data_IF_623025542788
#
_entry.id   IF_623025542788
#
_cell.length_a   1.000
_cell.length_b   1.000
_cell.length_c   1.000
_cell.angle_alpha   90.00
_cell.angle_beta   90.00
_cell.angle_gamma   90.00
#
_symmetry.space_group_name_H-M   'P 1'
#
loop_
_entity.id
_entity.type
_entity.pdbx_description
1 polymer ?
#
# COMPACT_ATOMS: atom_id res chain seq x y z
N UNK A 1 -17.32 20.48 -6.81
CA UNK A 1 -17.71 19.11 -6.28
C UNK A 1 -16.54 18.25 -6.38
N UNK A 2 -15.72 18.41 -7.07
CA UNK A 2 -14.14 17.37 -6.40
C UNK A 2 -13.42 17.59 -5.19
N UNK A 3 -13.86 18.70 -4.52
CA UNK A 3 -13.48 19.27 -3.30
C UNK A 3 -14.64 18.56 -1.91
N UNK A 4 -16.16 18.39 -2.64
CA UNK A 4 -16.73 17.38 -1.22
C UNK A 4 -16.86 16.23 -1.86
N UNK A 5 -16.16 15.90 -2.92
CA UNK A 5 -15.84 14.44 -3.39
C UNK A 5 -14.33 14.01 -2.18
N UNK A 6 -13.21 14.58 -2.42
CA UNK A 6 -11.84 14.39 -0.96
C UNK A 6 -12.63 14.23 0.34
N UNK A 7 -13.40 15.51 0.53
CA UNK A 7 -14.09 15.18 2.02
C UNK A 7 -14.44 14.02 2.42
N UNK A 8 -15.22 13.13 1.47
CA UNK A 8 -15.96 12.36 1.13
C UNK A 8 -14.87 10.99 1.61
N UNK A 9 -14.26 11.50 1.02
CA UNK A 9 -13.23 10.11 0.79
C UNK A 9 -12.68 9.57 2.35
N UNK A 10 -12.59 11.18 3.17
CA UNK A 10 -11.81 10.49 4.44
C UNK A 10 -12.71 10.74 5.83
N UNK A 11 -13.88 11.21 5.40
CA UNK A 11 -14.67 12.25 6.46
C UNK A 11 -15.82 10.60 7.32
N UNK A 12 -15.92 9.40 6.33
CA UNK A 12 -16.41 8.10 7.06
C UNK A 12 -16.01 7.20 8.22
N UNK A 13 -14.70 7.33 9.60
CA UNK A 13 -14.24 6.70 10.45
C UNK A 13 -15.70 6.63 11.48
N UNK A 14 -16.25 5.07 11.45
CA UNK A 14 -16.61 4.82 12.35
C UNK A 14 -15.91 4.26 13.51
N UNK A 15 -16.23 4.54 14.57
CA UNK A 15 -15.41 4.60 16.03
C UNK A 15 -14.90 3.37 16.72
N UNK A 16 -15.24 2.04 15.87
CA UNK A 16 -14.65 0.41 16.35
C UNK A 16 -13.16 -0.23 15.54
N UNK A 17 -12.54 1.13 15.75
CA UNK A 17 -11.27 0.36 15.19
C UNK A 17 -10.29 0.08 15.95
N UNK A 18 -10.55 -0.10 17.31
CA UNK A 18 -9.86 -0.40 18.58
C UNK A 18 -9.52 -2.20 18.84
N UNK A 19 -10.56 -2.76 18.28
CA UNK A 19 -10.89 -4.08 18.25
C UNK A 19 -9.78 -4.89 17.63
N UNK A 20 -8.91 -4.00 15.98
CA UNK A 20 -8.43 -4.81 15.11
C UNK A 20 -6.50 -4.11 15.76
N UNK A 21 -6.11 -3.73 16.67
CA UNK A 21 -4.85 -3.49 17.00
C UNK A 21 -4.07 -4.45 17.62
N UNK A 22 -4.19 -5.92 17.61
CA UNK A 22 -3.34 -6.74 18.00
C UNK A 22 -2.88 -7.52 17.14
N UNK A 23 -2.46 -7.46 15.81
CA UNK A 23 -1.44 -8.41 15.13
C UNK A 23 -1.04 -9.72 15.86
N UNK A 24 -0.90 -9.78 16.70
CA UNK A 24 -0.49 -11.04 17.57
C UNK A 24 -1.37 -12.37 17.93
N UNK A 25 -2.58 -11.47 17.35
CA UNK A 25 -3.64 -12.17 17.40
C UNK A 25 -3.97 -13.07 15.93
N UNK A 26 -3.31 -12.78 15.23
CA UNK A 26 -3.13 -13.75 13.96
C UNK A 26 -2.27 -14.80 14.20
N UNK A 27 -2.11 -15.19 15.25
CA UNK A 27 -0.93 -16.24 15.60
C UNK A 27 -1.65 -17.68 15.37
N UNK A 28 -2.80 -17.74 15.32
CA UNK A 28 -3.78 -18.76 15.00
C UNK A 28 -4.92 -18.88 13.95
N UNK A 29 -4.46 -19.76 13.15
CA UNK A 29 -5.55 -20.19 12.05
C UNK A 29 -6.59 -20.45 12.42
N UNK A 30 -6.84 -20.74 13.65
CA UNK A 30 -8.47 -20.78 14.44
C UNK A 30 -8.94 -18.76 14.70
N UNK A 31 -8.42 -18.01 14.24
CA UNK A 31 -8.84 -16.74 14.13
C UNK A 31 -9.97 -16.33 13.34
N UNK A 32 -8.91 -16.78 11.95
CA UNK A 32 -9.89 -17.28 10.64
C UNK A 32 -11.09 -17.34 10.51
N UNK A 33 -11.17 -19.02 10.92
CA UNK A 33 -11.89 -19.61 10.79
C UNK A 33 -13.62 -18.52 11.42
N UNK A 34 -13.21 -17.83 12.38
CA UNK A 34 -14.51 -17.71 13.48
C UNK A 34 -14.62 -15.90 12.55
N UNK A 35 -14.12 -15.14 12.07
CA UNK A 35 -14.83 -14.57 10.83
C UNK A 35 -15.28 -14.51 9.18
N UNK A 36 -14.36 -15.49 8.96
CA UNK A 36 -15.29 -16.54 8.14
C UNK A 36 -16.96 -16.75 7.79
N UNK A 37 -17.12 -17.20 9.38
CA UNK A 37 -18.69 -17.91 9.64
C UNK A 37 -19.61 -16.37 9.86
N UNK A 38 -19.15 -15.54 9.76
CA UNK A 38 -20.02 -13.53 10.15
C UNK A 38 -19.65 -13.30 8.89
N UNK A 39 -18.75 -13.46 7.64
CA UNK A 39 -18.51 -12.61 6.82
C UNK A 39 -19.75 -13.07 5.62
N UNK A 40 -20.42 -11.78 5.03
CA UNK A 40 -21.15 -11.74 3.89
C UNK A 40 -20.33 -12.29 2.17
N UNK A 41 -19.17 -12.15 2.79
CA UNK A 41 -18.31 -12.33 1.51
C UNK A 41 -17.31 -13.28 1.94
N UNK A 42 -16.71 -13.87 0.65
CA UNK A 42 -15.21 -14.82 0.52
C UNK A 42 -14.30 -13.52 1.20
N UNK A 43 -13.54 -14.14 2.27
CA UNK A 43 -12.31 -13.74 3.04
C UNK A 43 -11.40 -14.02 2.78
N UNK A 44 -10.08 -14.25 2.60
CA UNK A 44 -9.25 -14.39 2.26
C UNK A 44 -8.15 -14.08 2.83
N UNK A 45 -6.56 -14.20 4.05
CA UNK A 45 -5.94 -13.38 4.74
C UNK A 45 -4.67 -14.07 3.54
N UNK A 46 -3.66 -12.87 3.90
CA UNK A 46 -2.29 -12.58 3.76
C UNK A 46 -1.50 -13.67 4.58
N UNK A 47 -0.57 -14.23 4.51
CA UNK A 47 0.75 -14.99 5.46
C UNK A 47 1.21 -13.41 5.52
N UNK A 48 2.00 -12.89 6.73
CA UNK A 48 2.99 -12.14 7.14
C UNK A 48 4.12 -12.85 7.43
N UNK A 49 5.04 -12.50 6.57
CA UNK A 49 6.65 -12.78 6.49
C UNK A 49 7.21 -12.22 7.32
N UNK A 50 7.64 -11.90 8.45
CA UNK A 50 8.74 -10.42 9.08
C UNK A 50 10.00 -10.81 9.75
N UNK A 51 10.10 -12.03 10.04
CA UNK A 51 10.81 -13.01 10.83
C UNK A 51 11.27 -14.36 10.52
N UNK A 52 12.43 -14.92 11.11
CA UNK A 52 12.99 -15.74 10.37
C UNK A 52 12.01 -17.17 11.11
N UNK A 53 11.16 -17.42 12.07
CA UNK A 53 9.96 -18.14 12.37
C UNK A 53 9.22 -18.67 11.48
N UNK A 54 8.69 -17.32 11.06
CA UNK A 54 7.55 -17.80 9.79
C UNK A 54 8.48 -18.15 8.29
N UNK A 55 9.46 -17.89 8.18
CA UNK A 55 9.94 -18.91 6.76
C UNK A 55 9.21 -20.56 6.94
N UNK A 56 9.85 -21.22 8.47
CA UNK A 56 9.68 -22.44 8.58
C UNK A 56 7.88 -22.54 8.82
N UNK A 57 7.16 -21.46 9.13
CA UNK A 57 5.68 -21.64 9.22
C UNK A 57 5.38 -21.69 7.54
N UNK A 58 5.46 -20.92 6.56
CA UNK A 58 5.64 -20.41 5.62
C UNK A 58 5.88 -21.65 4.21
N UNK A 59 6.57 -22.19 4.83
CA UNK A 59 7.09 -23.64 4.13
C UNK A 59 6.31 -24.35 4.81
N UNK A 60 5.06 -24.63 4.93
CA UNK A 60 4.44 -25.24 5.60
C UNK A 60 2.87 -25.12 5.43
N UNK A 61 2.76 -23.88 5.21
CA UNK A 61 1.31 -22.99 5.34
C UNK A 61 0.33 -23.81 4.15
N UNK A 62 -0.41 -23.89 4.22
CA UNK A 62 -1.59 -24.19 3.23
C UNK A 62 -1.98 -23.16 2.17
N UNK A 63 -1.70 -23.28 0.85
CA UNK A 63 -1.59 -22.61 0.26
C UNK A 63 -2.82 -22.44 -0.29
N UNK A 64 -3.42 -22.79 -0.39
CA UNK A 64 -5.15 -23.16 -0.57
C UNK A 64 -6.06 -22.16 0.02
N UNK A 65 -5.37 -21.64 1.33
CA UNK A 65 -6.22 -20.97 2.51
C UNK A 65 -5.70 -19.45 2.46
N UNK A 66 -4.84 -19.09 1.93
CA UNK A 66 -4.22 -18.10 1.65
C UNK A 66 -4.46 -17.35 0.57
N UNK A 67 -4.57 -16.11 0.56
CA UNK A 67 -4.61 -15.09 -0.95
C UNK A 67 -3.03 -15.29 -1.38
N UNK A 68 -1.88 -15.13 -0.67
CA UNK A 68 -0.57 -14.69 -1.10
C UNK A 68 0.58 -14.63 0.57
N UNK A 69 1.51 -13.85 -0.02
CA UNK A 69 2.34 -13.96 0.92
C UNK A 69 2.70 -12.23 1.54
N UNK A 70 2.56 -11.51 2.31
CA UNK A 70 2.73 -9.84 2.37
C UNK A 70 4.47 -10.30 3.37
N UNK A 71 4.86 -8.87 2.23
CA UNK A 71 6.35 -9.08 2.91
C UNK A 71 6.18 -6.84 2.92
N UNK A 72 6.77 -6.72 4.29
CA UNK A 72 7.05 -5.34 4.59
C UNK A 72 8.57 -4.95 4.40
N UNK A 73 9.08 -4.12 3.08
CA UNK A 73 10.21 -3.62 3.33
C UNK A 73 11.19 -2.52 3.66
N UNK A 74 10.08 -1.87 3.97
CA UNK A 74 10.06 -0.77 5.00
C UNK A 74 9.07 -1.01 6.48
N UNK A 75 8.94 0.16 7.01
CA UNK A 75 8.06 -0.07 8.33
C UNK A 75 7.02 0.92 7.47
N UNK A 76 5.56 0.59 7.99
CA UNK A 76 4.73 1.12 7.46
C UNK A 76 3.88 1.58 9.06
N UNK A 77 2.13 1.83 9.18
CA UNK A 77 1.95 1.87 10.73
C UNK A 77 2.73 0.50 11.32
N UNK A 78 3.11 1.13 12.44
CA UNK A 78 3.49 -0.09 13.30
C UNK A 78 4.98 -0.79 12.86
N UNK A 79 5.17 -1.82 13.99
CA UNK A 79 7.06 -2.22 13.37
C UNK A 79 6.86 -3.58 12.48
N UNK A 80 6.25 -3.20 11.22
CA UNK A 80 6.21 -4.61 10.98
C UNK A 80 7.06 -5.10 9.19
N UNK A 81 8.27 -3.91 9.05
CA UNK A 81 9.07 -4.22 8.19
C UNK A 81 9.92 -5.74 8.78
N UNK A 82 9.90 -6.38 7.85
CA UNK A 82 11.15 -7.28 7.54
C UNK A 82 12.30 -7.49 8.79
N UNK A 83 12.76 -8.14 9.57
CA UNK A 83 14.17 -8.42 10.33
C UNK A 83 15.39 -8.79 9.00
N UNK A 84 16.56 -8.14 8.77
CA UNK A 84 17.67 -7.92 8.02
C UNK A 84 17.71 -9.62 7.38
N UNK A 85 17.81 -9.60 6.62
CA UNK A 85 18.48 -10.96 5.68
C UNK A 85 17.14 -11.98 5.04
N UNK A 86 16.02 -11.93 5.99
CA UNK A 86 14.91 -12.07 5.45
C UNK A 86 14.50 -12.29 4.13
N UNK A 87 14.33 -11.35 3.36
CA UNK A 87 13.09 -10.74 2.47
C UNK A 87 13.90 -11.46 1.32
N UNK A 88 15.14 -12.02 1.22
CA UNK A 88 15.87 -13.01 -0.04
C UNK A 88 15.43 -14.63 0.56
N UNK A 89 15.20 -14.82 1.32
CA UNK A 89 14.68 -16.36 1.71
C UNK A 89 13.30 -16.00 1.56
N UNK A 90 12.53 -15.60 1.87
CA UNK A 90 10.80 -15.21 1.57
C UNK A 90 10.50 -15.20 0.41
N UNK A 91 11.10 -14.46 -0.37
CA UNK A 91 11.11 -14.29 -2.43
C UNK A 91 11.33 -16.11 -2.46
N UNK A 92 12.78 -16.46 -2.38
CA UNK A 92 13.01 -18.24 -2.48
C UNK A 92 11.82 -19.13 -2.08
N UNK A 93 11.23 -19.24 -0.86
CA UNK A 93 9.95 -19.73 -0.86
C UNK A 93 9.04 -19.64 -1.64
N UNK A 94 8.44 -18.58 -1.64
CA UNK A 94 7.35 -17.97 -2.45
C UNK A 94 7.44 -18.44 -3.86
N UNK A 95 8.72 -18.30 -4.33
CA UNK A 95 9.37 -19.12 -5.68
C UNK A 95 9.11 -19.96 -5.28
N UNK A 96 9.50 -20.89 -4.82
CA UNK A 96 9.69 -22.48 -4.76
C UNK A 96 8.12 -23.15 -4.55
N UNK A 97 7.51 -22.28 -3.84
CA UNK A 97 5.69 -22.86 -3.51
C UNK A 97 5.01 -22.57 -4.61
N UNK A 98 5.34 -21.84 -5.26
CA UNK A 98 4.68 -20.80 -6.27
C UNK A 98 3.43 -20.16 -6.07
N UNK A 99 3.72 -19.38 -4.79
CA UNK A 99 3.01 -18.11 -4.06
C UNK A 99 3.51 -16.52 -4.42
N UNK A 100 2.35 -15.94 -4.89
CA UNK A 100 2.31 -14.73 -5.14
C UNK A 100 2.92 -13.79 -3.46
N UNK A 101 4.29 -13.40 -3.87
CA UNK A 101 4.75 -12.22 -2.60
C UNK A 101 4.01 -11.12 -3.24
N UNK A 102 3.32 -10.29 -2.08
CA UNK A 102 3.11 -8.49 -1.84
C UNK A 102 3.93 -7.72 -1.34
N UNK A 103 4.23 -7.10 -1.70
CA UNK A 103 5.91 -5.95 -0.95
C UNK A 103 4.85 -4.90 -0.64
N UNK A 104 5.27 -4.32 0.27
CA UNK A 104 5.07 -2.76 0.33
C UNK A 104 6.50 -2.35 0.24
N UNK A 105 6.44 -1.14 -0.78
CA UNK A 105 7.94 -1.09 -1.29
C UNK A 105 8.50 0.18 -0.67
N UNK A 106 9.02 0.48 0.41
CA UNK A 106 9.78 1.81 1.36
C UNK A 106 10.91 1.62 1.54
N UNK A 107 12.04 2.08 1.09
CA UNK A 107 13.82 2.01 1.66
C UNK A 107 13.57 2.95 3.03
N UNK A 108 13.48 1.76 4.10
CA UNK A 108 13.79 2.31 5.42
C UNK A 108 14.99 3.24 5.64
N UNK A 109 16.08 3.29 4.92
CA UNK A 109 17.14 3.56 5.44
C UNK A 109 17.28 5.22 4.36
N UNK A 110 16.36 5.05 3.63
CA UNK A 110 16.07 6.50 3.13
C UNK A 110 15.53 7.02 3.67
N UNK A 111 14.21 6.65 4.42
CA UNK A 111 12.97 6.96 5.12
C UNK A 111 13.97 7.97 6.34
N UNK A 112 14.99 6.53 6.83
CA UNK A 112 15.66 7.25 8.37
C UNK A 112 16.59 8.03 8.38
N UNK A 113 17.15 8.19 6.87
CA UNK A 113 18.05 9.45 6.86
C UNK A 113 17.11 11.16 6.36
N UNK A 114 16.20 10.81 5.58
CA UNK A 114 15.33 11.92 5.01
C UNK A 114 14.72 12.24 6.84
N UNK A 115 14.29 11.24 7.59
CA UNK A 115 13.67 12.34 8.85
C UNK A 115 14.64 12.65 9.86
N UNK A 116 15.60 12.25 9.76
CA UNK A 116 17.05 12.87 10.43
C UNK A 116 17.27 13.97 10.24
N UNK A 117 17.47 14.33 8.62
CA UNK A 117 18.10 15.76 8.36
C UNK A 117 16.89 16.60 8.08
N UNK A 118 14.92 16.10 8.30
CA UNK A 118 14.15 16.71 8.51
C UNK A 118 13.84 17.97 9.67
N UNK A 119 13.64 19.08 9.22
CA UNK A 119 13.50 20.35 10.29
C UNK A 119 12.06 20.91 10.33
N UNK A 120 11.28 19.95 9.01
CA UNK A 120 9.72 20.88 8.97
C UNK A 120 9.05 19.87 9.67
N UNK A 121 8.14 20.65 10.87
CA UNK A 121 7.05 19.64 11.52
C UNK A 121 5.46 19.67 10.87
N UNK A 122 5.61 20.66 9.86
CA UNK A 122 4.43 20.24 8.89
C UNK A 122 4.06 19.09 8.53
N UNK A 123 2.48 18.75 8.23
CA UNK A 123 2.31 17.26 7.37
C UNK A 123 2.99 16.87 6.09
N UNK A 124 3.11 18.28 5.21
CA UNK A 124 3.26 18.26 3.74
C UNK A 124 5.27 17.46 4.24
N UNK A 125 5.85 17.44 4.92
CA UNK A 125 7.49 16.37 5.12
C UNK A 125 7.44 15.10 5.52
N UNK A 126 5.81 14.72 5.78
CA UNK A 126 5.62 12.99 5.43
C UNK A 126 5.98 12.54 3.98
N UNK A 127 5.34 13.31 3.35
CA UNK A 127 5.63 12.74 1.49
C UNK A 127 7.20 13.31 1.46
N UNK A 128 8.12 14.04 1.67
CA UNK A 128 9.49 14.63 1.88
C UNK A 128 10.16 13.29 2.91
N UNK A 129 9.89 13.22 3.65
CA UNK A 129 10.62 11.68 4.59
C UNK A 129 10.55 10.56 3.62
N UNK A 130 9.49 10.02 3.85
CA UNK A 130 9.26 8.98 2.71
C UNK A 130 8.80 9.34 1.12
N UNK A 131 10.32 9.47 0.71
CA UNK A 131 10.41 10.14 -0.60
C UNK A 131 10.27 9.28 -1.70
N UNK A 132 10.01 10.08 -2.77
CA UNK A 132 10.24 9.23 -4.23
C UNK A 132 11.20 8.15 -4.53
N UNK A 133 12.30 8.68 -3.55
CA UNK A 133 13.20 7.96 -4.03
C UNK A 133 13.46 6.53 -2.97
N UNK A 134 12.67 6.90 -1.46
CA UNK A 134 12.37 5.52 -1.05
C UNK A 134 11.49 4.23 -1.68
N UNK A 135 10.44 4.68 -2.38
CA UNK A 135 10.03 4.14 -2.93
C UNK A 135 10.48 3.21 -4.01
N UNK A 136 11.25 4.09 -5.25
CA UNK A 136 11.77 3.36 -6.32
C UNK A 136 12.91 2.84 -5.76
N UNK A 137 13.86 2.79 -4.94
CA UNK A 137 14.91 1.82 -4.09
C UNK A 137 14.68 0.65 -4.18
N UNK A 138 13.24 0.63 -3.17
CA UNK A 138 12.19 -0.48 -2.62
C UNK A 138 12.20 -1.27 -3.55
N UNK A 139 11.43 -0.39 -4.32
CA UNK A 139 10.41 -1.29 -5.67
C UNK A 139 11.60 -2.09 -6.60
N UNK A 140 12.46 -1.44 -6.91
CA UNK A 140 13.76 -1.75 -7.79
C UNK A 140 14.17 -3.17 -7.39
N UNK A 141 14.69 -2.78 -5.88
CA UNK A 141 15.45 -4.27 -5.13
C UNK A 141 14.01 -5.53 -5.22
N UNK A 142 12.90 -4.94 -4.74
CA UNK A 142 11.83 -5.82 -4.85
C UNK A 142 12.23 -6.87 -6.97
N UNK A 143 11.90 -6.52 -7.55
CA UNK A 143 12.15 -6.69 -9.19
C UNK A 143 13.24 -7.51 -8.97
N UNK A 144 14.01 -7.31 -8.84
CA UNK A 144 15.73 -7.69 -9.24
C UNK A 144 15.48 -9.61 -8.09
N UNK A 145 15.13 -8.94 -6.71
CA UNK A 145 14.83 -10.09 -5.88
C UNK A 145 13.92 -10.91 -6.99
N UNK A 146 12.76 -10.31 -7.28
CA UNK A 146 11.55 -11.28 -8.35
C UNK A 146 12.46 -11.75 -9.47
N UNK A 147 13.59 -10.90 -10.43
CA UNK A 147 14.12 -11.76 -11.33
C UNK A 147 15.07 -13.12 -10.99
N UNK A 148 16.10 -12.69 -9.77
CA UNK A 148 16.73 -13.87 -9.26
C UNK A 148 16.31 -14.75 -8.69
N UNK A 149 15.10 -14.91 -7.99
CA UNK A 149 14.65 -16.41 -7.65
C UNK A 149 13.30 -16.49 -8.64
N UNK A 150 13.07 -15.67 -9.93
CA UNK A 150 11.36 -16.18 -10.46
C UNK A 150 10.55 -16.21 -9.47
N UNK A 151 10.18 -15.12 -8.62
CA UNK A 151 8.86 -14.90 -7.76
C UNK A 151 8.18 -14.26 -8.88
N UNK A 152 6.87 -14.68 -8.65
CA UNK A 152 5.38 -14.15 -8.31
C UNK A 152 5.41 -12.88 -7.83
N UNK A 153 5.72 -11.48 -8.33
CA UNK A 153 5.31 -10.62 -7.66
C UNK A 153 4.65 -9.71 -7.70
N UNK A 154 3.95 -8.79 -6.69
CA UNK A 154 3.02 -7.93 -6.68
C UNK A 154 3.37 -7.03 -5.60
N UNK A 155 3.63 -5.83 -6.54
CA UNK A 155 4.12 -4.29 -5.71
C UNK A 155 2.80 -3.42 -5.21
N UNK A 156 3.04 -3.51 -3.98
CA UNK A 156 1.33 -2.69 -3.65
C UNK A 156 1.40 -1.63 -3.70
N UNK A 157 0.03 -0.87 -3.75
CA UNK A 157 -0.13 0.76 -3.23
C UNK A 157 0.67 1.21 -4.71
N UNK A 158 1.29 1.26 -5.07
CA UNK A 158 1.97 2.09 -6.08
C UNK A 158 1.77 3.58 -6.12
N UNK A 159 2.66 4.23 -5.77
CA UNK A 159 2.37 5.71 -5.50
C UNK A 159 3.19 6.83 -6.06
N UNK A 160 4.23 5.96 -7.19
CA UNK A 160 4.77 7.11 -7.99
C UNK A 160 5.29 6.26 -9.53
N UNK A 161 5.24 7.49 -10.60
CA UNK A 161 5.54 7.46 -12.01
C UNK A 161 6.40 6.67 -12.21
N UNK A 162 7.75 6.56 -11.12
CA UNK A 162 8.94 6.24 -11.62
C UNK A 162 8.95 4.94 -10.76
N UNK A 163 8.33 4.15 -10.11
CA UNK A 163 7.68 2.94 -9.61
C UNK A 163 6.89 2.21 -11.06
N UNK A 164 5.94 2.65 -11.41
CA UNK A 164 5.56 2.38 -12.49
C UNK A 164 6.29 2.24 -13.42
N UNK A 165 7.58 2.75 -14.09
CA UNK A 165 8.48 2.73 -14.98
C UNK A 165 9.03 1.52 -15.21
N UNK A 166 9.26 1.24 -13.64
CA UNK A 166 10.36 0.11 -13.28
C UNK A 166 9.52 -1.14 -13.59
N UNK A 167 8.18 -1.21 -13.11
CA UNK A 167 6.95 -2.01 -12.93
C UNK A 167 7.29 -2.80 -14.41
N UNK A 168 6.77 -1.51 -15.40
CA UNK A 168 6.51 -1.76 -16.98
C UNK A 168 7.37 -2.58 -17.85
N UNK A 169 9.05 -2.19 -17.32
CA UNK A 169 10.31 -2.56 -17.90
C UNK A 169 10.43 -4.12 -17.15
N UNK A 170 10.14 -4.21 -16.15
CA UNK A 170 10.13 -5.66 -15.77
C UNK A 170 9.43 -7.09 -16.52
N UNK A 171 7.74 -6.31 -16.40
CA UNK A 171 6.92 -6.96 -17.23
C UNK A 171 7.68 -7.01 -18.27
N UNK A 172 8.17 -6.00 -19.75
CA UNK A 172 8.03 -5.90 -20.76
C UNK A 172 9.45 -6.86 -21.02
N UNK A 173 10.41 -7.34 -20.14
CA UNK A 173 11.29 -8.02 -19.63
C UNK A 173 11.12 -9.76 -19.86
N UNK A 174 9.39 -10.10 -19.41
CA UNK A 174 8.79 -11.43 -19.00
C UNK A 174 8.77 -11.57 -17.97
N UNK A 175 9.25 -10.71 -17.05
CA UNK A 175 8.97 -11.00 -15.16
C UNK A 175 7.60 -11.22 -14.94
N UNK A 176 7.65 -12.12 -13.82
CA UNK A 176 5.78 -11.93 -13.84
C UNK A 176 5.69 -11.28 -12.16
N UNK A 177 5.22 -10.00 -12.93
CA UNK A 177 4.77 -8.76 -12.14
C UNK A 177 4.06 -8.21 -12.10
N UNK A 178 2.87 -7.88 -11.43
CA UNK A 178 2.10 -7.11 -10.95
C UNK A 178 1.62 -6.07 -10.31
N UNK A 179 1.45 -4.87 -10.51
CA UNK A 179 0.83 -3.95 -9.57
C UNK A 179 -0.33 -3.25 -9.14
N UNK A 180 -0.67 -2.71 -8.41
CA UNK A 180 -1.99 -2.17 -7.91
C UNK A 180 -1.96 -0.82 -7.35
N UNK A 181 -2.56 0.28 -7.28
CA UNK A 181 -2.88 1.47 -7.08
C UNK A 181 -4.16 1.83 -6.02
N UNK A 182 -3.71 2.43 -5.28
CA UNK A 182 -4.79 2.87 -4.31
C UNK A 182 -5.79 4.38 -4.93
N UNK A 183 -6.79 4.69 -4.14
CA UNK A 183 -7.84 5.46 -5.01
C UNK A 183 -6.86 7.22 -4.52
N UNK A 184 -6.43 6.93 -2.62
CA UNK A 184 -5.61 8.14 -2.44
C UNK A 184 -4.72 8.56 -3.02
N UNK A 185 -4.26 7.51 -3.68
CA UNK A 185 -2.97 8.02 -4.91
C UNK A 185 -3.33 8.70 -6.07
N UNK A 186 -4.37 7.78 -6.59
CA UNK A 186 -5.15 8.93 -8.35
C UNK A 186 -6.22 9.80 -8.09
N UNK A 187 -6.45 10.63 -6.63
CA UNK A 187 -7.21 11.06 -6.06
C UNK A 187 -6.62 12.32 -5.53
N UNK A 188 -5.66 11.85 -4.51
CA UNK A 188 -4.81 13.16 -3.80
C UNK A 188 -3.63 13.56 -4.34
N UNK A 189 -3.40 14.67 -4.32
CA UNK A 189 -1.81 14.87 -4.48
C UNK A 189 -1.27 16.17 -3.09
N UNK A 190 -0.01 17.00 -3.14
CA UNK A 190 0.70 17.15 -1.62
C UNK A 190 -0.03 18.52 -1.64
N UNK A 191 -0.64 19.44 -2.52
CA UNK A 191 -1.47 20.22 -2.33
C UNK A 191 -2.83 19.82 -1.22
N UNK A 192 -3.04 18.85 -1.39
CA UNK A 192 -4.60 18.25 -0.45
C UNK A 192 -3.84 18.16 1.02
N UNK A 193 -3.06 18.77 1.14
CA UNK A 193 -2.43 18.64 2.85
C UNK A 193 -2.68 20.14 3.47
N UNK A 194 -2.69 21.21 2.67
CA UNK A 194 -3.74 22.23 3.17
C UNK A 194 -4.84 22.10 3.76
N UNK A 195 -5.97 21.36 3.22
CA UNK A 195 -6.79 21.20 3.55
C UNK A 195 -7.24 19.95 4.25
N UNK A 196 -6.62 18.81 4.43
CA UNK A 196 -7.12 17.83 4.69
C UNK A 196 -6.24 17.50 6.02
N UNK A 197 -5.01 17.93 5.98
CA UNK A 197 -3.86 18.18 6.93
C UNK A 197 -3.34 16.57 7.45
N UNK A 198 -3.83 16.07 8.62
CA UNK A 198 -3.50 14.50 9.30
C UNK A 198 -4.35 13.73 8.35
N UNK A 199 -5.40 13.71 8.28
CA UNK A 199 -6.37 13.14 7.35
C UNK A 199 -5.71 12.25 5.93
N UNK A 200 -5.08 13.07 5.31
CA UNK A 200 -4.17 12.77 4.21
C UNK A 200 -2.92 12.15 4.54
N UNK A 201 -2.59 11.69 5.64
CA UNK A 201 -1.73 10.93 5.79
C UNK A 201 -1.90 9.44 5.41
N UNK A 202 -1.03 8.62 4.81
CA UNK A 202 -1.11 7.12 4.54
C UNK A 202 0.36 6.94 4.69
N UNK A 203 0.91 5.78 3.98
CA UNK A 203 2.05 5.16 3.71
C UNK A 203 1.89 4.00 2.57
N UNK A 204 2.15 4.46 1.15
CA UNK A 204 3.08 5.52 0.73
C UNK A 204 2.36 6.69 0.68
N UNK A 205 3.14 8.05 1.19
CA UNK A 205 2.63 9.20 0.97
C UNK A 205 1.45 9.71 -0.37
N UNK A 206 0.84 10.20 -0.18
CA UNK A 206 0.67 11.39 -1.43
C UNK A 206 1.63 11.95 -2.46
N UNK A 207 1.62 11.85 -3.51
CA UNK A 207 2.52 12.50 -4.39
C UNK A 207 2.30 13.77 -5.07
N UNK A 208 2.82 14.49 -6.14
CA UNK A 208 2.82 15.48 -6.17
C UNK A 208 1.62 15.30 -7.72
N UNK A 209 1.07 16.31 -8.10
CA UNK A 209 -0.42 15.96 -9.36
C UNK A 209 -0.08 15.43 -10.29
N UNK A 210 1.65 15.44 -10.84
CA UNK A 210 2.57 14.77 -11.59
C UNK A 210 2.01 13.29 -11.95
N UNK A 211 2.53 12.79 -10.83
CA UNK A 211 2.62 11.49 -10.21
C UNK A 211 1.17 10.85 -10.24
N UNK A 212 0.11 11.47 -9.61
CA UNK A 212 -1.52 11.19 -10.05
C UNK A 212 -1.81 11.13 -11.16
N UNK A 213 -1.65 11.86 -12.18
CA UNK A 213 -1.68 11.44 -13.58
C UNK A 213 -1.04 10.91 -14.88
N UNK A 214 0.13 10.07 -13.76
CA UNK A 214 1.19 9.06 -14.54
C UNK A 214 0.71 7.69 -13.90
N UNK A 215 0.16 7.41 -12.41
CA UNK A 215 -0.82 6.50 -12.27
C UNK A 215 -1.95 6.34 -13.41
N UNK A 216 -2.63 7.68 -13.16
CA UNK A 216 -4.25 7.43 -14.46
C UNK A 216 -3.53 6.82 -15.74
N UNK A 217 -2.63 6.96 -16.11
CA UNK A 217 -2.04 6.84 -17.26
C UNK A 217 -1.72 5.39 -17.36
N UNK A 218 -1.27 4.77 -15.88
CA UNK A 218 -1.02 3.29 -16.34
C UNK A 218 -2.51 2.38 -15.91
N UNK A 219 -3.11 2.96 -15.41
CA UNK A 219 -4.76 2.29 -15.14
C UNK A 219 -4.95 2.25 -16.85
N UNK A 220 -5.31 3.56 -17.67
CA UNK A 220 -6.00 3.27 -18.86
C UNK A 220 -4.49 2.27 -19.87
N UNK A 221 -3.53 2.36 -19.52
CA UNK A 221 -2.45 1.42 -20.44
C UNK A 221 -2.58 -0.15 -19.96
N UNK A 222 -3.06 -0.18 -18.90
CA UNK A 222 -3.20 -1.57 -18.67
C UNK A 222 -1.48 -2.12 -17.91
N UNK A 223 -0.70 -1.22 -17.00
CA UNK A 223 0.40 -1.29 -16.99
C UNK A 223 0.34 -1.48 -15.34
N UNK A 224 -1.19 -0.97 -14.72
CA UNK A 224 -1.37 -1.31 -13.52
C UNK A 224 -2.58 -2.00 -13.53
N UNK A 225 -2.38 -3.32 -13.12
CA UNK A 225 -3.31 -4.89 -13.01
C UNK A 225 -4.72 -4.63 -11.96
N UNK A 226 -4.47 -3.55 -11.07
CA UNK A 226 -5.82 -3.51 -10.22
C UNK A 226 -5.20 -2.41 -9.60
N UNK A 227 -6.79 -1.54 -8.93
CA UNK A 227 -7.07 -1.13 -7.98
C UNK A 227 -7.61 -1.61 -6.25
N UNK A 228 -6.73 -1.44 -5.63
CA UNK A 228 -6.67 -1.64 -3.83
C UNK A 228 -7.38 -0.47 -3.13
N UNK A 229 -8.18 -0.85 -2.25
CA UNK A 229 -8.58 -0.22 -1.55
C UNK A 229 -7.22 0.59 -0.28
N UNK A 230 -6.57 -0.05 -0.18
CA UNK A 230 -5.18 -0.38 0.99
C UNK A 230 -6.27 0.46 2.38
N UNK A 231 -7.31 -0.06 2.68
CA UNK A 231 -8.09 0.23 3.72
C UNK A 231 -7.38 -0.33 5.37
N UNK A 232 -6.96 0.96 5.93
CA UNK A 232 -6.79 1.37 6.97
C UNK A 232 -6.85 2.63 8.13
N UNK A 233 -8.35 1.95 8.57
CA UNK A 233 -9.02 3.34 8.78
C UNK A 233 -8.27 3.67 10.27
N UNK A 234 -8.49 4.81 10.66
CA UNK A 234 -7.88 5.64 11.86
C UNK A 234 -9.27 6.20 12.70
N UNK A 235 -9.26 6.49 13.94
CA UNK A 235 -10.34 7.16 14.31
C UNK A 235 -9.78 8.94 14.20
N UNK A 236 -10.90 9.76 13.99
CA UNK A 236 -10.95 11.07 14.15
C UNK A 236 -9.57 11.78 14.80
N UNK A 237 -9.91 11.23 15.83
CA UNK A 237 -9.09 11.78 17.51
C UNK A 237 -7.96 11.05 16.79
N UNK A 238 -7.85 10.20 17.19
CA UNK A 238 -6.51 9.60 16.58
C UNK A 238 -5.54 10.58 15.65
N UNK A 239 -6.26 10.72 14.33
CA UNK A 239 -5.56 11.76 13.55
C UNK A 239 -5.37 12.84 13.91
N UNK A 240 -5.96 13.68 14.94
CA UNK A 240 -6.10 14.59 15.18
C UNK A 240 -5.24 14.91 16.44
N UNK A 241 -3.71 14.88 15.71
CA UNK A 241 -2.60 15.14 16.49
C UNK A 241 -2.07 16.22 16.54
N UNK A 242 -0.99 16.95 18.10
CA UNK A 242 -0.55 18.34 18.09
C UNK A 242 0.64 17.75 16.73
N UNK A 243 1.36 17.40 16.86
CA UNK A 243 2.57 16.86 16.31
C UNK A 243 1.84 15.82 14.56
N UNK A 244 2.23 16.38 13.45
CA UNK A 244 1.29 15.67 12.70
C UNK A 244 1.99 14.98 12.00
N UNK A 245 3.33 14.63 12.04
CA UNK A 245 4.19 13.36 11.74
C UNK A 245 3.93 12.69 12.69
N UNK A 246 3.46 12.89 13.81
CA UNK A 246 3.32 11.84 14.56
C UNK A 246 1.60 10.96 14.36
N UNK A 247 1.13 11.86 14.05
CA UNK A 247 -0.41 10.86 13.52
C UNK A 247 -0.50 9.32 12.69
N UNK A 248 -1.11 8.45 13.21
CA UNK A 248 -1.04 7.30 12.59
C UNK A 248 -1.52 7.63 10.95
N UNK A 249 -0.58 6.51 10.14
CA UNK A 249 -0.68 6.47 8.63
C UNK A 249 -1.55 5.70 8.28
N UNK A 250 -2.76 5.58 7.64
CA UNK A 250 -3.80 5.24 6.93
C UNK A 250 -5.50 5.90 7.01
N UNK A 251 -5.88 5.10 5.95
CA UNK A 251 -7.02 6.13 5.51
C UNK A 251 -8.13 5.48 5.03
N UNK A 252 -9.44 5.34 5.30
CA UNK A 252 -10.50 4.15 4.98
C UNK A 252 -10.79 4.65 3.32
N UNK A 253 -10.88 3.46 2.61
CA UNK A 253 -11.02 3.24 1.41
C UNK A 253 -12.11 2.51 0.89
N UNK A 254 -12.41 1.25 1.73
CA UNK A 254 -13.72 0.56 0.80
C UNK A 254 -14.67 0.56 0.54
N UNK A 255 -14.85 1.50 1.75
CA UNK A 255 -16.79 2.31 0.83
C UNK A 255 -16.93 2.98 0.07
N UNK A 256 -15.53 3.65 -0.26
CA UNK A 256 -14.95 4.89 -1.55
C UNK A 256 -14.89 4.24 -2.68
N UNK A 257 -14.19 3.37 -2.46
CA UNK A 257 -13.32 3.01 -4.18
C UNK A 257 -14.28 2.79 -5.03
N UNK A 258 -15.23 1.78 -4.89
CA UNK A 258 -16.29 2.03 -6.04
C UNK A 258 -17.08 3.52 -6.71
N UNK A 259 -17.25 4.34 -5.70
CA UNK A 259 -18.06 5.08 -6.05
C UNK A 259 -17.14 6.21 -6.46
N UNK A 260 -16.35 6.14 -6.33
CA UNK A 260 -14.58 7.20 -6.85
C UNK A 260 -14.97 6.65 -7.93
N UNK A 261 -14.47 5.40 -8.53
CA UNK A 261 -14.25 4.91 -9.57
C UNK A 261 -15.17 5.47 -10.86
N UNK A 262 -16.38 5.14 -10.37
CA UNK A 262 -17.66 5.52 -11.56
C UNK A 262 -18.09 6.77 -11.46
N UNK A 263 -17.42 7.74 -10.02
CA UNK A 263 -17.56 8.92 -11.05
C UNK A 263 -16.79 9.63 -11.95
N UNK A 264 -15.43 8.81 -12.18
CA UNK A 264 -14.79 9.46 -13.13
C UNK A 264 -15.79 9.08 -14.67
N UNK A 265 -16.08 7.87 -15.02
CA UNK A 265 -16.81 7.30 -16.01
C UNK A 265 -17.86 8.27 -16.20
N UNK A 266 -18.36 8.63 -15.48
CA UNK A 266 -19.98 9.79 -15.42
C UNK A 266 -19.94 11.13 -15.93
N UNK A 267 -18.15 11.46 -16.10
CA UNK A 267 -17.91 12.80 -16.47
C UNK A 267 -17.57 13.93 -15.55
N UNK A 268 -17.71 13.65 -14.36
CA UNK A 268 -17.60 14.38 -13.29
C UNK A 268 -16.14 15.21 -13.11
N UNK A 269 -14.96 15.15 -13.48
CA UNK A 269 -13.72 15.67 -12.56
C UNK A 269 -12.58 15.04 -12.43
N UNK A 270 -12.54 13.38 -13.15
CA UNK A 270 -11.22 12.86 -13.19
C UNK A 270 -10.51 13.76 -14.49
N UNK A 271 -9.32 13.58 -13.96
CA UNK A 271 -8.11 14.33 -15.13
C UNK A 271 -8.30 13.86 -16.35
N UNK A 272 -7.68 14.12 -17.62
CA UNK A 272 -8.08 13.45 -18.71
C UNK A 272 -7.60 12.10 -19.40
N UNK A 273 -7.04 11.39 -18.63
CA UNK A 273 -6.70 10.31 -18.30
C UNK A 273 -8.10 9.14 -17.86
N UNK A 274 -8.65 9.95 -16.76
CA UNK A 274 -9.44 9.18 -16.60
C UNK A 274 -10.85 9.00 -17.06
N UNK A 275 -10.87 10.23 -18.02
CA UNK A 275 -12.45 10.16 -18.58
C UNK A 275 -12.24 9.07 -20.17
N UNK A 276 -11.27 8.13 -20.49
CA UNK A 276 -11.13 7.42 -21.33
C UNK A 276 -11.58 6.16 -20.60
N UNK A 277 -11.83 5.93 -19.79
CA UNK A 277 -12.50 4.70 -19.16
C UNK A 277 -13.33 4.24 -19.03
#
# INVERSE_FOLDING_TARGET
KIERKKHALLARVRPQADEWRDASRFDSLRGASLEESFSKVDIRFFFGASKPEHIEELKKVDTEKICGVKLYMGNSTGNQKAEEGIEEQVFKVCSERNITLVCHCEDEQTIQKNKSENTNSEIAAHSEIRSVEAAVKSTKYAIELGKKYGTKLHIAHVSTSDELELIKLAKDSGQTVTCEVAPHHLFLNTDDYETLGTLAKMNPPIRTKDHCEKLWEGVVDGTVDCISSDHAPHTLESKNTKDPLSAPSGVPGTETILPLLLSCIEGGGATEPAKRL
#
